data_IF_744538375082
#
_entry.id   IF_744538375082
#
_cell.length_a   1.000
_cell.length_b   1.000
_cell.length_c   1.000
_cell.angle_alpha   90.00
_cell.angle_beta   90.00
_cell.angle_gamma   90.00
#
_symmetry.space_group_name_H-M   'P 1'
#
loop_
_entity.id
_entity.type
_entity.pdbx_description
1 polymer ?
#
# COMPACT_ATOMS: atom_id res chain seq x y z
N UNK A 1 -43.92 -36.00 5.85
CA UNK A 1 -42.80 -34.85 6.17
C UNK A 1 -41.54 -35.38 5.77
N UNK A 2 -40.83 -34.80 4.62
CA UNK A 2 -39.59 -35.26 3.82
C UNK A 2 -38.74 -34.26 4.45
N UNK A 3 -37.82 -34.58 5.41
CA UNK A 3 -36.63 -33.86 6.10
C UNK A 3 -35.60 -33.58 4.47
N UNK A 4 -35.44 -32.36 4.53
CA UNK A 4 -34.96 -31.97 3.74
C UNK A 4 -33.00 -32.32 3.94
N UNK A 5 -32.62 -33.23 2.75
CA UNK A 5 -31.27 -33.69 3.29
C UNK A 5 -30.08 -32.36 2.67
N UNK A 6 -29.45 -31.59 3.41
CA UNK A 6 -28.51 -30.18 3.31
C UNK A 6 -27.24 -31.39 2.91
N UNK A 7 -26.52 -30.37 1.79
CA UNK A 7 -25.21 -31.41 1.66
C UNK A 7 -24.12 -31.31 2.63
N UNK A 8 -23.45 -31.95 2.61
CA UNK A 8 -22.28 -31.88 3.53
C UNK A 8 -21.05 -31.26 2.19
N UNK A 9 -20.25 -30.06 3.31
CA UNK A 9 -19.41 -29.79 2.93
C UNK A 9 -18.10 -29.86 2.85
N UNK A 10 -17.17 -30.47 2.12
CA UNK A 10 -16.12 -30.82 2.15
C UNK A 10 -14.83 -29.96 1.80
N UNK A 11 -13.75 -29.47 2.10
CA UNK A 11 -12.81 -28.71 1.82
C UNK A 11 -11.36 -29.21 1.74
N UNK A 12 -10.18 -28.61 1.08
CA UNK A 12 -8.89 -29.10 1.28
C UNK A 12 -7.67 -27.84 1.99
N UNK A 13 -7.40 -27.77 3.45
CA UNK A 13 -6.44 -26.71 3.80
C UNK A 13 -4.98 -27.76 4.11
N UNK A 14 -4.63 -27.66 2.89
CA UNK A 14 -3.42 -28.17 2.19
C UNK A 14 -3.68 -29.23 1.87
N UNK A 15 -2.65 -29.96 0.53
CA UNK A 15 -2.66 -30.81 -0.27
C UNK A 15 -3.48 -32.22 0.43
N UNK A 16 -3.68 -32.74 1.22
CA UNK A 16 -3.57 -33.72 1.53
C UNK A 16 -4.40 -34.27 2.66
N UNK A 17 -5.29 -33.02 3.52
CA UNK A 17 -6.17 -33.13 3.94
C UNK A 17 -7.46 -32.84 4.07
N UNK A 18 -8.54 -34.04 4.01
CA UNK A 18 -10.11 -33.50 3.72
C UNK A 18 -10.59 -33.71 5.15
N UNK A 19 -11.23 -32.02 5.04
CA UNK A 19 -12.02 -32.17 6.69
C UNK A 19 -13.51 -31.81 6.07
N UNK A 20 -14.72 -32.34 6.74
CA UNK A 20 -16.11 -31.53 6.65
C UNK A 20 -16.39 -31.09 7.50
N UNK A 21 -16.78 -29.76 7.36
CA UNK A 21 -17.62 -29.32 8.91
C UNK A 21 -19.55 -29.92 8.20
N UNK A 22 -19.81 -30.16 9.46
CA UNK A 22 -20.98 -29.91 10.06
C UNK A 22 -21.77 -28.81 10.09
N UNK A 23 -23.05 -28.44 9.69
CA UNK A 23 -23.47 -27.65 10.30
C UNK A 23 -23.83 -26.69 11.78
N UNK A 24 -23.68 -27.92 12.53
CA UNK A 24 -23.35 -27.75 13.98
C UNK A 24 -21.61 -27.09 14.33
N UNK A 25 -20.96 -27.36 13.64
CA UNK A 25 -19.68 -27.05 13.85
C UNK A 25 -19.36 -25.73 13.07
N UNK A 26 -19.81 -25.30 11.84
CA UNK A 26 -20.09 -23.95 11.84
C UNK A 26 -21.31 -23.06 12.75
N UNK A 27 -21.95 -23.86 13.08
CA UNK A 27 -22.72 -22.70 14.83
C UNK A 27 -21.55 -22.72 15.43
N UNK A 28 -21.02 -23.19 16.17
CA UNK A 28 -19.94 -23.17 16.50
C UNK A 28 -18.32 -21.97 16.56
N UNK A 29 -18.45 -22.30 15.06
CA UNK A 29 -16.86 -21.77 14.48
C UNK A 29 -17.74 -19.73 14.50
N UNK A 30 -19.21 -19.78 14.24
CA UNK A 30 -19.80 -18.77 14.89
C UNK A 30 -20.24 -17.76 15.91
N UNK A 31 -20.10 -18.73 17.06
CA UNK A 31 -20.47 -18.17 18.29
C UNK A 31 -18.93 -18.02 18.79
N UNK A 32 -17.67 -18.44 18.55
CA UNK A 32 -16.49 -18.01 18.75
C UNK A 32 -16.07 -16.75 18.53
N UNK A 33 -16.65 -16.21 17.52
CA UNK A 33 -16.30 -14.77 16.93
C UNK A 33 -17.01 -13.40 17.76
N UNK A 34 -17.87 -13.78 18.37
CA UNK A 34 -18.87 -12.87 19.29
C UNK A 34 -19.64 -12.14 18.46
N UNK A 35 -19.79 -12.82 16.96
CA UNK A 35 -20.73 -12.44 16.25
C UNK A 35 -22.30 -12.78 16.53
N UNK A 36 -23.63 -12.03 17.01
CA UNK A 36 -24.63 -12.17 17.20
C UNK A 36 -25.38 -13.22 16.43
N UNK A 37 -25.52 -14.79 15.97
CA UNK A 37 -26.36 -15.57 15.31
C UNK A 37 -27.36 -15.10 14.75
N UNK A 38 -27.80 -13.71 15.26
CA UNK A 38 -29.43 -12.88 14.90
C UNK A 38 -29.16 -12.00 13.66
N UNK A 39 -27.60 -11.73 13.65
CA UNK A 39 -27.38 -10.65 12.69
C UNK A 39 -26.93 -11.18 11.35
N UNK A 40 -26.74 -12.69 10.96
CA UNK A 40 -26.63 -13.20 9.47
C UNK A 40 -27.87 -13.35 9.00
N UNK A 41 -28.77 -12.84 7.55
CA UNK A 41 -29.49 -13.32 7.06
C UNK A 41 -29.93 -14.37 7.18
N UNK A 42 -29.44 -15.63 6.92
CA UNK A 42 -30.23 -17.38 7.05
C UNK A 42 -28.41 -17.73 6.80
N UNK A 43 -28.27 -18.94 7.72
CA UNK A 43 -27.19 -20.04 7.43
C UNK A 43 -26.83 -20.49 6.15
N UNK A 44 -28.31 -21.22 5.23
CA UNK A 44 -28.31 -21.32 4.40
C UNK A 44 -27.35 -20.44 3.32
N UNK A 45 -27.60 -19.26 3.28
CA UNK A 45 -27.17 -18.12 2.24
C UNK A 45 -25.65 -18.00 2.40
N UNK A 46 -25.51 -18.37 3.45
CA UNK A 46 -23.57 -18.15 3.89
C UNK A 46 -23.37 -19.78 3.32
N UNK A 47 -23.87 -20.59 3.53
CA UNK A 47 -23.46 -21.73 3.05
C UNK A 47 -23.04 -22.48 1.36
N UNK A 48 -23.88 -21.48 0.52
CA UNK A 48 -24.36 -21.19 -0.77
C UNK A 48 -23.55 -19.83 -1.18
N UNK A 49 -22.78 -18.90 -0.16
CA UNK A 49 -22.27 -17.73 -0.73
C UNK A 49 -20.27 -18.92 -0.54
N UNK A 50 -20.02 -19.09 0.38
CA UNK A 50 -19.19 -19.86 0.70
C UNK A 50 -18.38 -20.90 0.04
N UNK A 51 -20.13 -22.11 -0.29
CA UNK A 51 -19.42 -22.62 -1.18
C UNK A 51 -19.16 -22.05 -2.95
N UNK A 52 -19.66 -21.04 -3.00
CA UNK A 52 -19.28 -20.54 -4.46
C UNK A 52 -17.93 -19.85 -4.61
N UNK A 53 -17.22 -19.16 -3.32
CA UNK A 53 -16.35 -18.75 -3.14
C UNK A 53 -15.13 -19.47 -3.11
N UNK A 54 -15.50 -21.03 -2.67
CA UNK A 54 -14.55 -21.85 -2.10
C UNK A 54 -14.42 -22.62 -3.43
N UNK A 55 -15.45 -22.88 -4.19
CA UNK A 55 -14.78 -23.93 -5.67
C UNK A 55 -13.51 -23.77 -6.47
N UNK A 56 -12.80 -24.37 -6.55
CA UNK A 56 -11.71 -24.46 -6.96
C UNK A 56 -11.61 -24.72 -8.90
N UNK A 57 -12.96 -25.28 -9.24
CA UNK A 57 -12.91 -26.08 -10.42
C UNK A 57 -14.30 -25.34 -11.33
N UNK A 58 -13.81 -24.89 -12.61
CA UNK A 58 -14.63 -24.11 -13.63
C UNK A 58 -16.19 -24.15 -13.72
N UNK A 59 -16.59 -25.89 -13.78
CA UNK A 59 -17.53 -26.39 -14.33
C UNK A 59 -18.56 -26.33 -12.43
N UNK A 60 -17.91 -26.62 -11.26
CA UNK A 60 -19.04 -26.74 -9.86
C UNK A 60 -19.10 -24.92 -9.87
N UNK A 61 -18.68 -24.45 -10.40
CA UNK A 61 -18.34 -22.64 -9.94
C UNK A 61 -19.30 -22.30 -10.72
N UNK A 62 -20.38 -22.73 -11.94
CA UNK A 62 -21.45 -21.82 -12.77
C UNK A 62 -22.53 -22.17 -11.90
N UNK A 63 -22.91 -23.24 -11.52
CA UNK A 63 -24.21 -23.70 -10.52
C UNK A 63 -24.01 -22.87 -9.25
N UNK A 64 -22.84 -22.83 -8.44
CA UNK A 64 -22.90 -22.37 -7.31
C UNK A 64 -22.80 -20.78 -7.84
N UNK A 65 -22.35 -20.13 -8.64
CA UNK A 65 -22.48 -18.30 -9.35
C UNK A 65 -23.97 -18.32 -9.57
N UNK A 66 -24.43 -19.06 -10.15
CA UNK A 66 -26.04 -18.62 -10.81
C UNK A 66 -27.03 -19.06 -9.62
N UNK A 67 -26.61 -19.22 -8.77
CA UNK A 67 -27.69 -19.66 -7.19
C UNK A 67 -27.01 -18.42 -6.18
N UNK A 68 -25.61 -18.46 -6.41
CA UNK A 68 -25.10 -17.44 -5.23
C UNK A 68 -26.28 -15.83 -6.27
N UNK A 69 -25.70 -15.88 -7.50
CA UNK A 69 -26.40 -14.63 -8.27
C UNK A 69 -27.97 -14.83 -7.47
N UNK A 70 -28.79 -15.67 -7.97
CA UNK A 70 -30.20 -15.45 -7.79
C UNK A 70 -30.16 -15.06 -6.36
N UNK A 71 -29.66 -15.68 -4.87
CA UNK A 71 -29.58 -15.13 -3.67
C UNK A 71 -29.23 -13.58 -3.54
N UNK A 72 -28.42 -13.01 -4.55
CA UNK A 72 -27.38 -11.71 -4.36
C UNK A 72 -29.12 -10.71 -5.14
N UNK A 73 -29.87 -11.20 -5.98
CA UNK A 73 -30.80 -10.76 -6.61
C UNK A 73 -31.72 -10.26 -5.65
N UNK A 74 -32.42 -11.49 -5.08
CA UNK A 74 -33.55 -11.87 -3.96
C UNK A 74 -33.06 -11.32 -2.76
N UNK A 75 -32.03 -10.42 -2.41
CA UNK A 75 -31.92 -10.17 -1.20
C UNK A 75 -32.00 -8.65 -1.50
N UNK A 76 -32.56 -8.19 -0.52
CA UNK A 76 -32.17 -5.91 -0.42
C UNK A 76 -30.89 -5.85 -0.15
N UNK A 77 -30.62 -4.66 -0.24
CA UNK A 77 -29.52 -4.10 -0.30
C UNK A 77 -28.96 -4.59 1.47
N UNK A 78 -29.50 -3.94 1.81
CA UNK A 78 -29.02 -4.22 3.78
C UNK A 78 -28.43 -5.53 4.04
N UNK A 79 -29.43 -6.71 3.42
CA UNK A 79 -28.32 -8.34 3.32
C UNK A 79 -26.95 -8.08 2.41
N UNK A 80 -27.75 -7.71 1.32
CA UNK A 80 -26.20 -7.78 0.42
C UNK A 80 -24.70 -7.60 1.19
N UNK A 81 -25.39 -6.17 2.08
CA UNK A 81 -23.91 -5.43 3.03
C UNK A 81 -23.79 -6.68 4.08
N UNK A 82 -24.45 -6.93 4.76
CA UNK A 82 -24.03 -8.34 5.71
C UNK A 82 -23.82 -9.07 5.30
N UNK A 83 -23.64 -10.06 3.73
CA UNK A 83 -22.93 -10.74 3.49
C UNK A 83 -21.75 -10.74 2.99
N UNK A 84 -21.34 -9.28 2.37
CA UNK A 84 -20.17 -8.35 2.92
C UNK A 84 -19.46 -8.07 3.68
N UNK A 85 -19.68 -7.79 4.90
CA UNK A 85 -18.91 -7.99 6.04
C UNK A 85 -18.99 -8.94 6.59
N UNK A 86 -19.58 -10.00 6.66
CA UNK A 86 -19.51 -11.26 6.81
C UNK A 86 -17.85 -12.05 6.33
N UNK A 87 -18.16 -11.59 4.86
CA UNK A 87 -16.64 -12.30 4.19
C UNK A 87 -15.63 -11.34 4.55
N UNK A 88 -15.79 -10.21 4.66
CA UNK A 88 -14.38 -9.65 5.20
C UNK A 88 -13.63 -9.61 6.30
N UNK A 89 -14.73 -9.97 7.24
CA UNK A 89 -14.46 -10.18 8.54
C UNK A 89 -13.80 -11.64 8.67
N UNK A 90 -14.46 -12.81 7.75
CA UNK A 90 -13.18 -13.96 7.17
C UNK A 90 -11.98 -13.91 6.26
N UNK A 91 -12.06 -12.79 5.88
CA UNK A 91 -10.86 -12.70 4.86
C UNK A 91 -9.84 -11.96 6.34
N UNK A 92 -10.61 -10.94 7.53
CA UNK A 92 -9.40 -10.65 7.92
C UNK A 92 -9.06 -11.29 8.92
N UNK A 93 -9.78 -12.62 9.34
CA UNK A 93 -9.45 -13.85 9.81
C UNK A 93 -8.58 -14.54 9.56
N UNK A 94 -7.87 -14.42 7.83
CA UNK A 94 -7.33 -15.69 7.12
C UNK A 94 -8.30 -16.74 6.64
N UNK A 95 -9.57 -16.80 6.97
CA UNK A 95 -10.90 -17.46 6.61
C UNK A 95 -10.79 -18.04 4.74
N UNK A 96 -10.66 -16.98 4.61
CA UNK A 96 -11.02 -16.76 3.12
C UNK A 96 -9.96 -16.12 2.35
N UNK A 97 -9.49 -16.10 1.14
CA UNK A 97 -8.43 -15.79 0.51
C UNK A 97 -8.88 -13.91 -0.08
N UNK A 98 -8.47 -13.16 -0.50
CA UNK A 98 -8.83 -12.24 -1.16
C UNK A 98 -9.08 -12.08 -2.50
N UNK A 99 -8.42 -13.27 -3.33
CA UNK A 99 -8.99 -13.68 -4.68
C UNK A 99 -11.13 -14.26 -4.54
N UNK A 100 -11.11 -14.90 -3.34
CA UNK A 100 -12.72 -15.05 -2.93
C UNK A 100 -13.12 -13.61 -3.00
N UNK A 101 -12.68 -12.86 -2.02
CA UNK A 101 -13.47 -11.72 -1.31
C UNK A 101 -13.75 -10.94 -2.90
N UNK A 102 -12.48 -10.75 -4.01
CA UNK A 102 -12.75 -9.98 -5.10
C UNK A 102 -13.53 -10.69 -5.75
N UNK A 103 -14.06 -12.04 -6.22
CA UNK A 103 -14.69 -12.66 -6.49
C UNK A 103 -16.19 -12.68 -6.53
N UNK A 104 -16.57 -12.66 -4.71
CA UNK A 104 -17.46 -12.22 -3.86
C UNK A 104 -18.17 -10.53 -4.62
N UNK A 105 -16.88 -9.57 -4.88
CA UNK A 105 -17.27 -8.28 -5.11
C UNK A 105 -17.88 -7.92 -6.49
N UNK A 106 -17.08 -8.56 -7.48
CA UNK A 106 -17.06 -8.97 -8.67
C UNK A 106 -19.26 -9.79 -8.90
N UNK A 107 -18.98 -10.25 -8.23
CA UNK A 107 -20.68 -11.27 -7.95
C UNK A 107 -21.80 -9.97 -7.51
N UNK A 108 -21.39 -9.48 -6.74
CA UNK A 108 -22.23 -8.79 -6.31
C UNK A 108 -22.24 -6.92 -7.19
N UNK A 109 -21.26 -6.84 -8.22
CA UNK A 109 -21.12 -5.47 -8.53
C UNK A 109 -21.99 -6.12 -10.16
N UNK A 110 -21.85 -7.53 -10.53
CA UNK A 110 -22.79 -7.91 -11.30
C UNK A 110 -24.39 -8.32 -11.42
N UNK A 111 -24.37 -8.43 -10.06
CA UNK A 111 -26.46 -8.01 -9.75
C UNK A 111 -26.53 -6.70 -9.48
N UNK A 112 -26.08 -5.76 -8.92
CA UNK A 112 -26.20 -4.54 -8.53
C UNK A 112 -25.55 -3.61 -9.73
N UNK A 113 -24.74 -3.87 -10.55
CA UNK A 113 -24.53 -2.71 -11.66
C UNK A 113 -25.27 -2.94 -13.12
N UNK A 114 -25.83 -3.19 -13.45
CA UNK A 114 -26.70 -3.73 -14.80
C UNK A 114 -26.91 -2.65 -15.78
N UNK A 115 -26.91 -0.76 -14.56
CA UNK A 115 -27.78 0.28 -15.48
C UNK A 115 -26.67 1.80 -15.33
N UNK A 116 -25.51 1.27 -14.67
CA UNK A 116 -24.96 2.56 -14.15
C UNK A 116 -25.53 3.83 -13.54
N UNK A 117 -26.25 3.48 -12.28
CA UNK A 117 -26.91 4.10 -10.88
C UNK A 117 -26.29 3.75 -9.82
N UNK A 118 -25.96 2.56 -9.78
CA UNK A 118 -25.38 1.78 -8.68
C UNK A 118 -24.22 1.51 -8.22
N UNK A 119 -23.06 2.15 -8.51
CA UNK A 119 -21.92 2.25 -8.35
C UNK A 119 -21.41 2.98 -7.29
N UNK A 120 -22.72 3.98 -6.36
CA UNK A 120 -22.76 4.37 -6.01
C UNK A 120 -23.10 3.62 -4.65
N UNK A 121 -24.11 3.13 -4.62
CA UNK A 121 -24.44 1.39 -3.50
C UNK A 121 -23.36 0.89 -3.10
N UNK A 122 -22.73 -0.24 -3.99
CA UNK A 122 -21.38 -1.03 -3.47
C UNK A 122 -20.29 -0.02 -2.82
N UNK A 123 -20.22 1.52 -2.75
CA UNK A 123 -19.64 2.56 -2.36
C UNK A 123 -20.16 2.78 -0.91
N UNK A 124 -21.39 2.35 -1.07
CA UNK A 124 -22.32 2.34 0.18
C UNK A 124 -22.47 1.05 1.23
N UNK A 125 -22.17 0.08 0.59
CA UNK A 125 -22.11 -1.22 1.35
C UNK A 125 -20.62 -1.15 2.27
N UNK A 126 -19.40 -0.51 1.11
CA UNK A 126 -18.53 -0.79 1.86
C UNK A 126 -18.09 0.05 2.68
N UNK A 127 -19.07 1.47 2.91
CA UNK A 127 -19.15 2.54 4.19
C UNK A 127 -19.68 2.00 5.05
N UNK A 128 -20.91 1.05 4.95
CA UNK A 128 -21.96 0.83 6.26
C UNK A 128 -20.91 -0.47 7.24
N UNK A 129 -20.03 -1.38 6.02
CA UNK A 129 -19.14 -1.87 6.56
C UNK A 129 -18.05 -1.73 7.54
N UNK A 130 -17.69 -0.34 7.65
CA UNK A 130 -16.74 -0.24 8.21
C UNK A 130 -17.20 0.86 9.47
N UNK A 131 -18.68 0.92 8.90
CA UNK A 131 -19.24 1.89 10.43
C UNK A 131 -20.06 1.02 11.54
N UNK A 132 -19.57 0.15 11.39
CA UNK A 132 -20.39 -1.08 12.59
C UNK A 132 -19.86 -1.76 13.22
N UNK A 133 -17.95 -1.64 12.58
CA UNK A 133 -17.15 -2.43 13.47
C UNK A 133 -16.29 -1.74 14.97
N UNK A 134 -16.51 -0.22 15.43
CA UNK A 134 -16.46 0.15 16.22
C UNK A 134 -16.81 0.72 17.07
N UNK A 135 -16.42 -0.13 18.60
CA UNK A 135 -17.35 0.13 19.74
C UNK A 135 -16.01 1.89 20.51
N UNK A 136 -15.83 2.73 20.02
CA UNK A 136 -14.99 3.61 20.63
C UNK A 136 -15.36 5.10 20.90
N UNK A 137 -15.09 5.94 21.35
CA UNK A 137 -16.11 7.43 21.58
C UNK A 137 -15.70 8.61 20.27
N UNK A 138 -16.24 8.61 19.60
CA UNK A 138 -15.99 9.97 18.97
C UNK A 138 -15.21 10.82 19.03
N UNK A 139 -14.38 10.86 19.10
CA UNK A 139 -13.30 12.14 19.03
C UNK A 139 -12.21 11.92 18.04
N UNK A 140 -12.24 12.10 16.53
CA UNK A 140 -11.08 12.09 15.85
C UNK A 140 -11.65 13.17 14.69
N UNK A 141 -11.76 14.34 14.53
CA UNK A 141 -12.53 15.36 13.74
C UNK A 141 -11.13 15.51 12.60
N UNK A 142 -11.61 14.66 11.11
CA UNK A 142 -10.72 14.56 10.58
C UNK A 142 -10.19 16.27 9.94
N UNK A 143 -8.80 16.34 10.46
CA UNK A 143 -8.32 17.58 10.36
C UNK A 143 -8.80 18.40 8.83
N UNK A 144 -9.09 19.49 8.80
CA UNK A 144 -9.53 20.27 7.90
C UNK A 144 -8.49 20.68 6.87
N UNK A 145 -8.04 20.49 5.46
CA UNK A 145 -7.69 21.40 4.52
C UNK A 145 -7.13 22.27 4.58
N UNK A 146 -5.96 23.04 5.01
CA UNK A 146 -5.77 24.06 5.26
C UNK A 146 -5.47 24.90 4.03
N UNK A 147 -5.37 24.41 2.93
CA UNK A 147 -4.25 24.88 1.91
C UNK A 147 -5.47 24.52 0.55
N UNK A 148 -5.40 25.71 -0.59
CA UNK A 148 -5.63 25.32 -1.88
C UNK A 148 -5.25 25.13 -2.52
N UNK A 149 -5.92 23.95 -3.61
CA UNK A 149 -4.85 23.19 -4.56
C UNK A 149 -4.73 23.81 -5.71
N UNK A 150 -5.21 24.59 -6.05
CA UNK A 150 -4.43 25.26 -7.35
C UNK A 150 -2.85 25.83 -7.44
N UNK A 151 -2.35 25.15 -7.84
CA UNK A 151 -0.48 25.59 -8.38
C UNK A 151 -0.62 27.32 -8.82
N UNK A 152 0.67 27.71 -7.82
CA UNK A 152 0.65 29.54 -8.07
C UNK A 152 -0.64 30.29 -7.17
N UNK A 153 -1.22 29.63 -6.19
CA UNK A 153 -1.89 30.23 -5.18
C UNK A 153 -1.33 30.85 -4.41
N UNK A 154 -1.14 32.39 -4.65
CA UNK A 154 -0.17 32.94 -3.53
C UNK A 154 -0.89 33.64 -2.27
N UNK A 155 -2.21 33.05 -2.41
CA UNK A 155 -2.81 33.33 -1.20
C UNK A 155 -2.37 32.74 0.40
N UNK A 156 -1.25 32.31 0.53
CA UNK A 156 -0.32 31.94 1.71
C UNK A 156 0.25 32.55 1.91
N UNK A 157 0.91 33.42 1.62
CA UNK A 157 2.06 34.56 1.79
C UNK A 157 1.57 35.71 2.91
N UNK A 158 0.18 36.23 2.83
CA UNK A 158 0.14 37.31 3.68
C UNK A 158 -1.27 36.22 4.37
N UNK A 159 -1.09 35.41 5.48
CA UNK A 159 -1.27 35.18 6.59
C UNK A 159 -2.48 36.09 7.82
N UNK A 160 -3.57 35.91 7.31
CA UNK A 160 -4.68 36.83 8.19
C UNK A 160 -5.49 35.21 8.06
N UNK A 161 -5.73 34.73 9.61
CA UNK A 161 -6.10 33.65 10.43
C UNK A 161 -7.83 32.97 10.29
N UNK A 162 -8.08 33.30 8.63
CA UNK A 162 -9.84 33.17 8.38
C UNK A 162 -10.55 32.99 7.34
N UNK A 163 -9.28 32.34 6.28
CA UNK A 163 -9.78 31.96 4.71
C UNK A 163 -10.27 30.45 5.12
N UNK A 164 -11.82 30.62 4.78
CA UNK A 164 -12.86 28.99 4.72
C UNK A 164 -12.33 28.65 3.65
N UNK A 165 -11.68 27.31 3.62
CA UNK A 165 -11.57 26.65 2.76
C UNK A 165 -12.83 25.02 2.61
N UNK A 166 -12.59 25.59 0.86
CA UNK A 166 -14.19 24.55 0.68
C UNK A 166 -13.76 23.47 -0.51
N UNK A 167 -13.44 22.11 0.46
CA UNK A 167 -13.39 20.94 0.24
C UNK A 167 -14.05 20.62 -1.33
N UNK A 168 -13.85 19.90 -2.14
CA UNK A 168 -14.49 19.18 -3.28
C UNK A 168 -15.24 18.00 -2.68
N UNK A 169 -16.91 18.41 -2.89
CA UNK A 169 -17.94 17.98 -2.58
C UNK A 169 -17.70 16.06 -3.12
N UNK A 170 -17.27 16.15 -4.23
CA UNK A 170 -17.29 14.54 -4.91
C UNK A 170 -16.07 13.74 -4.16
N UNK A 171 -14.98 14.33 -4.04
CA UNK A 171 -13.58 13.55 -3.27
C UNK A 171 -13.51 13.73 -2.18
N UNK A 172 -13.69 15.04 -1.10
CA UNK A 172 -13.38 15.50 0.08
C UNK A 172 -12.24 15.73 0.60
N UNK A 173 -11.26 15.17 -0.46
CA UNK A 173 -9.35 15.18 -0.56
C UNK A 173 -8.98 16.29 -1.05
N UNK A 174 -9.60 17.36 -1.14
CA UNK A 174 -9.26 18.50 -2.09
C UNK A 174 -9.87 19.50 -1.65
N UNK A 175 -9.33 20.88 -1.35
CA UNK A 175 -10.12 21.90 -1.00
C UNK A 175 -9.24 23.29 -1.77
N UNK A 176 -9.82 23.80 -1.89
CA UNK A 176 -10.13 25.31 -2.83
C UNK A 176 -10.03 26.55 -1.62
N UNK A 177 -9.83 27.95 -1.91
CA UNK A 177 -9.53 29.37 -0.92
C UNK A 177 -10.97 29.96 -2.07
N UNK A 178 -11.42 29.90 -3.05
CA UNK A 178 -12.31 30.06 -3.64
C UNK A 178 -12.60 29.09 -4.95
N UNK A 179 -14.15 29.66 -5.63
CA UNK A 179 -14.67 29.07 -6.51
C UNK A 179 -13.54 29.36 -7.41
N UNK A 180 -12.85 30.56 -7.63
CA UNK A 180 -12.17 30.98 -9.22
C UNK A 180 -10.97 29.70 -9.19
N UNK A 181 -10.37 29.80 -7.83
CA UNK A 181 -9.49 28.80 -7.74
C UNK A 181 -9.87 27.00 -8.18
N UNK A 182 -11.50 26.48 -7.32
CA UNK A 182 -11.64 25.57 -8.09
C UNK A 182 -11.83 25.34 -9.33
N UNK A 183 -12.35 26.66 -9.93
CA UNK A 183 -12.43 26.36 -11.49
C UNK A 183 -11.29 26.07 -12.42
N UNK A 184 -10.28 27.19 -12.24
CA UNK A 184 -9.29 27.01 -12.72
C UNK A 184 -8.46 25.67 -12.59
N UNK A 185 -8.53 24.80 -11.36
CA UNK A 185 -7.63 23.13 -11.43
C UNK A 185 -8.82 22.18 -11.71
N UNK A 186 -10.20 23.38 -11.84
CA UNK A 186 -11.24 22.05 -12.39
C UNK A 186 -10.84 21.13 -13.41
N UNK A 187 -10.69 21.08 -14.67
CA UNK A 187 -9.85 19.97 -15.35
C UNK A 187 -8.99 19.11 -15.02
N UNK A 188 -7.91 19.61 -14.34
CA UNK A 188 -6.83 18.96 -13.52
C UNK A 188 -7.60 18.10 -12.88
N UNK A 189 -8.31 18.66 -11.62
CA UNK A 189 -8.81 17.99 -10.59
C UNK A 189 -10.11 17.31 -11.24
N UNK A 190 -10.51 17.15 -12.05
CA UNK A 190 -11.83 16.16 -12.66
C UNK A 190 -11.13 14.94 -12.71
N UNK A 191 -9.87 14.81 -13.20
CA UNK A 191 -9.70 13.79 -13.93
C UNK A 191 -8.65 13.01 -13.16
N UNK A 192 -8.81 13.68 -11.46
CA UNK A 192 -8.33 12.73 -10.50
C UNK A 192 -9.17 12.46 -9.21
N UNK A 193 -10.73 13.21 -9.49
CA UNK A 193 -11.43 13.43 -8.39
C UNK A 193 -11.97 11.83 -7.50
N UNK A 194 -12.51 10.89 -8.95
CA UNK A 194 -12.55 9.85 -8.81
C UNK A 194 -11.64 8.98 -8.13
N UNK A 195 -10.79 8.98 -7.88
CA UNK A 195 -9.55 8.89 -8.14
C UNK A 195 -9.07 8.27 -6.49
N UNK A 196 -9.03 10.38 -6.05
CA UNK A 196 -9.03 10.79 -4.85
C UNK A 196 -9.96 10.14 -3.67
N UNK A 197 -11.38 10.10 -4.13
CA UNK A 197 -12.45 9.69 -3.61
C UNK A 197 -12.02 8.04 -3.20
N UNK A 198 -11.62 7.42 -3.92
CA UNK A 198 -11.79 6.03 -4.17
C UNK A 198 -10.33 6.02 -2.79
N UNK A 199 -9.36 6.47 -3.40
CA UNK A 199 -8.34 6.67 -2.09
C UNK A 199 -9.20 6.67 -0.59
N UNK A 200 -9.19 8.06 -0.65
CA UNK A 200 -9.92 8.38 0.54
C UNK A 200 -11.14 7.79 1.22
N UNK A 201 -11.70 6.81 0.50
CA UNK A 201 -12.56 5.97 1.07
C UNK A 201 -11.87 4.50 1.26
N UNK A 202 -10.53 4.23 1.28
CA UNK A 202 -9.70 3.05 1.44
C UNK A 202 -8.99 3.76 2.79
N UNK A 203 -8.67 5.06 2.84
CA UNK A 203 -8.10 5.42 3.79
C UNK A 203 -9.18 5.66 5.19
N UNK A 204 -10.04 5.66 5.13
CA UNK A 204 -11.17 6.19 6.53
C UNK A 204 -11.38 4.76 6.55
N UNK A 205 -11.75 3.66 5.68
CA UNK A 205 -11.80 2.72 5.94
C UNK A 205 -10.75 1.01 6.59
N UNK A 206 -9.67 2.05 6.44
CA UNK A 206 -8.35 1.20 6.99
C UNK A 206 -7.91 1.64 8.18
N UNK A 207 -8.27 1.56 9.64
CA UNK A 207 -8.16 2.04 10.76
C UNK A 207 -6.65 1.86 10.95
N UNK A 208 -5.90 2.39 12.50
CA UNK A 208 -4.42 2.84 12.29
C UNK A 208 -3.87 1.57 12.10
N UNK A 209 -4.37 0.46 12.35
CA UNK A 209 -3.81 -1.20 12.22
C UNK A 209 -3.68 -1.96 11.26
N UNK A 210 -4.53 -1.56 9.96
CA UNK A 210 -4.49 -2.09 9.34
C UNK A 210 -3.46 -1.88 7.32
N UNK A 211 -2.79 -1.69 7.59
CA UNK A 211 -1.75 -1.43 6.42
C UNK A 211 -1.68 -2.49 5.80
N UNK A 212 -1.92 -3.55 6.33
CA UNK A 212 -1.45 -5.19 5.88
C UNK A 212 -2.91 -5.25 4.43
N UNK A 213 -4.08 -4.31 4.54
CA UNK A 213 -4.98 -4.30 2.98
C UNK A 213 -4.35 -3.59 2.05
N UNK A 214 -3.23 -2.56 2.07
CA UNK A 214 -2.27 -1.74 0.89
C UNK A 214 -1.80 -3.11 0.53
N UNK A 215 -1.30 -3.82 1.44
CA UNK A 215 -0.04 -5.27 1.05
C UNK A 215 -0.77 -6.23 -0.28
N UNK A 216 -1.82 -6.13 0.53
CA UNK A 216 -3.25 -7.43 0.04
C UNK A 216 -3.99 -6.60 -1.60
N UNK A 217 -3.16 -5.32 -1.58
CA UNK A 217 -3.71 -4.91 -3.39
C UNK A 217 -2.61 -4.98 -3.99
N UNK A 218 -1.32 -5.24 -3.77
CA UNK A 218 0.04 -5.28 -3.95
C UNK A 218 -0.14 -6.81 -4.35
N UNK A 219 -0.53 -7.86 -2.95
CA UNK A 219 -0.02 -9.45 -3.05
C UNK A 219 -1.50 -9.83 -3.42
N UNK A 220 -3.33 -9.28 -3.94
CA UNK A 220 -3.96 -9.56 -4.50
C UNK A 220 -3.43 -9.40 -6.11
N UNK A 221 -2.81 -8.84 -6.17
CA UNK A 221 -2.31 -9.24 -7.47
C UNK A 221 -0.72 -10.31 -6.96
N UNK A 222 -1.66 -11.55 -6.74
CA UNK A 222 -0.99 -12.63 -6.69
C UNK A 222 -0.09 -12.47 -8.09
N UNK A 223 1.42 -12.84 -8.34
CA UNK A 223 1.82 -12.87 -9.71
C UNK A 223 2.36 -14.59 -9.81
N UNK A 224 2.36 -15.34 -9.06
CA UNK A 224 2.17 -16.81 -9.09
C UNK A 224 0.84 -17.54 -9.22
N UNK A 225 -0.44 -17.13 -8.63
CA UNK A 225 -1.68 -17.57 -9.01
C UNK A 225 -2.79 -16.71 -9.90
N UNK A 226 -2.54 -17.12 -11.55
CA UNK A 226 -3.58 -16.78 -12.39
C UNK A 226 -3.94 -15.57 -12.79
N UNK A 227 -2.78 -14.67 -13.09
CA UNK A 227 -3.30 -13.25 -14.35
C UNK A 227 -1.80 -13.13 -15.17
N UNK A 228 -1.03 -14.10 -15.10
CA UNK A 228 0.02 -14.53 -15.54
C UNK A 228 0.46 -15.80 -15.77
N UNK A 229 1.09 -16.71 -16.74
CA UNK A 229 1.87 -17.38 -16.61
C UNK A 229 3.67 -17.30 -15.64
N UNK A 230 3.30 -18.38 -15.09
CA UNK A 230 4.70 -18.16 -14.59
C UNK A 230 6.03 -18.47 -15.15
N UNK A 231 6.33 -17.60 -16.14
CA UNK A 231 6.97 -17.78 -17.40
C UNK A 231 7.49 -16.94 -18.31
N UNK A 232 6.31 -15.51 -17.71
CA UNK A 232 6.55 -14.16 -18.52
C UNK A 232 6.40 -13.29 -17.56
N UNK A 233 7.11 -12.99 -16.10
CA UNK A 233 7.38 -12.16 -15.79
C UNK A 233 8.51 -11.46 -17.33
N UNK A 234 8.37 -10.50 -18.09
CA UNK A 234 9.14 -10.30 -19.22
C UNK A 234 10.44 -9.88 -18.47
N UNK A 235 11.22 -10.84 -18.45
CA UNK A 235 12.79 -10.56 -17.71
C UNK A 235 13.26 -9.84 -18.46
N UNK A 236 13.28 -8.02 -18.13
CA UNK A 236 13.76 -7.25 -18.89
C UNK A 236 15.02 -8.00 -19.19
N UNK A 237 15.73 -8.42 -19.90
CA UNK A 237 17.30 -9.11 -20.40
C UNK A 237 17.95 -8.40 -19.49
N UNK A 238 18.89 -8.95 -18.77
CA UNK A 238 19.43 -8.29 -17.85
C UNK A 238 20.88 -7.66 -18.46
N UNK A 239 21.10 -8.26 -19.84
CA UNK A 239 22.15 -7.27 -20.87
C UNK A 239 21.27 -5.99 -21.23
N UNK A 240 20.44 -5.85 -21.06
CA UNK A 240 19.93 -4.60 -21.87
C UNK A 240 18.82 -3.52 -21.06
N UNK A 241 18.36 -3.76 -20.04
CA UNK A 241 17.74 -3.97 -18.94
C UNK A 241 17.35 -2.88 -18.15
N UNK A 242 18.04 -1.81 -17.89
CA UNK A 242 18.05 -0.85 -16.84
C UNK A 242 18.11 0.68 -17.47
N UNK A 243 19.12 0.60 -19.13
CA UNK A 243 19.50 1.95 -19.68
C UNK A 243 18.12 2.86 -20.30
N UNK A 244 17.13 1.86 -20.20
CA UNK A 244 16.02 2.35 -20.80
C UNK A 244 14.89 2.59 -19.84
N UNK A 245 15.09 2.57 -18.65
CA UNK A 245 14.46 2.89 -17.21
C UNK A 245 15.06 3.89 -16.47
N UNK A 246 15.93 3.40 -16.25
CA UNK A 246 16.73 4.83 -15.28
C UNK A 246 16.65 5.81 -15.86
N UNK A 247 16.52 6.46 -16.89
CA UNK A 247 15.99 7.99 -17.20
C UNK A 247 14.71 8.07 -17.74
N UNK A 248 14.01 7.29 -17.36
CA UNK A 248 12.49 7.56 -18.08
C UNK A 248 11.22 7.20 -16.45
N UNK A 249 11.81 7.02 -15.65
CA UNK A 249 10.64 6.91 -14.34
C UNK A 249 9.49 6.28 -14.91
N UNK A 250 8.14 6.75 -14.03
CA UNK A 250 6.95 6.45 -13.98
C UNK A 250 6.38 5.79 -15.55
N UNK A 251 6.63 6.62 -16.24
CA UNK A 251 5.98 6.92 -17.77
C UNK A 251 7.39 5.59 -18.50
N UNK A 252 8.07 5.82 -18.12
CA UNK A 252 8.51 4.58 -19.22
C UNK A 252 8.51 2.88 -17.88
N UNK A 253 8.02 3.14 -17.17
CA UNK A 253 7.99 1.69 -16.34
C UNK A 253 6.34 1.40 -16.84
N UNK A 254 5.56 2.39 -17.07
CA UNK A 254 4.02 2.33 -17.04
C UNK A 254 3.71 1.87 -18.73
N UNK A 255 4.82 2.30 -19.63
CA UNK A 255 4.77 2.11 -21.54
C UNK A 255 5.22 0.81 -21.42
N UNK A 256 6.19 0.03 -20.95
CA UNK A 256 6.61 -1.02 -20.72
C UNK A 256 5.93 -2.02 -20.15
N UNK A 257 5.00 -1.65 -19.06
CA UNK A 257 4.10 -2.47 -18.36
C UNK A 257 2.52 -2.98 -19.32
N UNK A 258 2.13 -1.51 -20.05
CA UNK A 258 0.77 -1.16 -20.69
C UNK A 258 1.56 -1.86 -22.19
N UNK A 259 2.73 -2.15 -23.04
CA UNK A 259 3.10 -2.73 -23.80
C UNK A 259 2.92 -4.18 -23.82
N UNK A 260 3.48 -5.09 -22.28
CA UNK A 260 3.61 -6.00 -21.56
C UNK A 260 2.03 -6.90 -21.88
N UNK A 261 1.20 -5.88 -21.70
CA UNK A 261 -0.27 -5.91 -20.97
C UNK A 261 -1.28 -5.83 -22.36
N UNK A 262 -0.48 -5.10 -23.25
CA UNK A 262 -1.33 -5.25 -24.74
C UNK A 262 -1.13 -6.68 -25.18
N UNK A 263 0.45 -7.02 -25.54
CA UNK A 263 0.40 -8.50 -25.66
C UNK A 263 -0.52 -9.53 -24.81
N UNK A 264 -1.12 -9.34 -23.30
CA UNK A 264 -1.59 -9.98 -22.53
C UNK A 264 -3.13 -10.17 -22.93
N UNK A 265 -3.85 -9.38 -23.66
CA UNK A 265 -4.99 -8.55 -24.31
C UNK A 265 -6.18 -8.25 -22.81
N UNK A 266 -5.59 -7.84 -22.14
CA UNK A 266 -6.65 -7.52 -20.99
C UNK A 266 -6.40 -6.19 -20.65
N UNK A 267 -7.26 -5.19 -21.13
CA UNK A 267 -6.44 -3.52 -20.94
C UNK A 267 -7.55 -2.18 -20.01
N UNK A 268 -8.19 -2.82 -19.15
CA UNK A 268 -9.06 -2.13 -19.11
C UNK A 268 -8.98 -1.78 -17.29
N UNK A 269 -8.35 -1.87 -16.44
CA UNK A 269 -7.64 -1.44 -15.02
C UNK A 269 -7.03 -1.03 -15.02
N UNK A 270 -6.02 -0.33 -16.18
CA UNK A 270 -4.54 -0.06 -15.72
C UNK A 270 -4.37 1.48 -15.31
N UNK A 271 -5.22 2.90 -15.61
CA UNK A 271 -4.38 3.53 -14.76
C UNK A 271 -4.64 3.76 -13.07
N UNK A 272 -5.48 3.47 -12.74
CA UNK A 272 -6.09 3.42 -11.14
C UNK A 272 -5.01 2.62 -10.50
N UNK A 273 -4.63 1.50 -10.81
CA UNK A 273 -3.74 0.51 -10.34
C UNK A 273 -2.38 1.05 -10.56
N UNK A 274 -2.32 1.62 -11.74
CA UNK A 274 -0.79 2.24 -12.17
C UNK A 274 -0.85 3.49 -10.69
N UNK A 275 -1.53 4.47 -10.74
CA UNK A 275 -1.08 5.22 -9.41
C UNK A 275 -1.10 4.84 -8.14
N UNK A 276 -2.11 3.56 -7.68
CA UNK A 276 -2.01 3.26 -6.55
C UNK A 276 -0.34 2.40 -6.15
N UNK A 277 0.32 1.63 -7.41
CA UNK A 277 1.59 1.36 -7.37
C UNK A 277 2.24 2.31 -7.11
N UNK A 278 2.46 3.78 -8.00
CA UNK A 278 3.46 4.40 -7.52
C UNK A 278 3.20 5.22 -5.87
N UNK A 279 2.43 4.68 -5.03
CA UNK A 279 2.14 4.96 -4.16
C UNK A 279 3.12 4.29 -2.99
N UNK A 280 3.00 3.04 -3.47
CA UNK A 280 3.17 1.41 -2.85
C UNK A 280 4.72 1.28 -3.09
N UNK A 281 5.23 1.77 -4.34
CA UNK A 281 6.34 1.47 -4.85
C UNK A 281 7.07 2.71 -4.51
N UNK A 282 6.71 4.03 -4.72
CA UNK A 282 8.06 5.27 -4.80
C UNK A 282 9.06 5.10 -3.40
N UNK A 283 8.97 4.19 -2.58
CA UNK A 283 9.98 4.14 -1.03
C UNK A 283 11.38 3.03 -2.17
N UNK A 284 10.37 2.27 -2.17
CA UNK A 284 11.11 1.05 -2.92
C UNK A 284 12.00 1.55 -4.01
N UNK A 285 11.38 1.89 -5.32
CA UNK A 285 12.00 2.47 -6.50
C UNK A 285 13.26 3.01 -6.20
N UNK A 286 12.64 4.27 -5.11
CA UNK A 286 13.71 5.29 -4.73
C UNK A 286 14.91 4.90 -4.12
N UNK A 287 14.94 3.78 -3.19
CA UNK A 287 16.12 3.00 -2.86
C UNK A 287 16.79 2.09 -4.25
N UNK A 288 16.14 1.78 -5.29
CA UNK A 288 16.64 0.98 -6.20
C UNK A 288 17.55 1.86 -7.19
N UNK A 289 16.96 3.11 -6.76
CA UNK A 289 17.44 4.29 -8.24
C UNK A 289 18.42 4.77 -7.61
N UNK A 290 18.77 5.03 -6.18
CA UNK A 290 19.86 5.61 -5.04
C UNK A 290 20.50 4.36 -4.89
N UNK A 291 20.49 2.80 -4.92
CA UNK A 291 21.77 1.88 -5.24
C UNK A 291 22.09 1.94 -6.54
N UNK A 292 21.52 2.06 -7.50
CA UNK A 292 22.41 2.18 -8.97
C UNK A 292 23.07 3.21 -8.63
N UNK A 293 22.89 5.05 -8.16
CA UNK A 293 23.82 5.68 -8.49
C UNK A 293 24.65 5.89 -7.42
N UNK A 294 24.66 4.88 -6.43
CA UNK A 294 26.22 4.35 -5.60
C UNK A 294 26.36 3.45 -5.83
N UNK A 295 26.88 3.38 -7.32
CA UNK A 295 27.64 1.93 -7.86
C UNK A 295 27.16 0.51 -7.05
N UNK A 296 26.13 0.35 -6.17
CA UNK A 296 25.78 -0.93 -5.70
C UNK A 296 24.65 -1.78 -6.35
N UNK A 297 24.24 -1.03 -7.83
CA UNK A 297 23.24 -1.47 -8.46
C UNK A 297 23.52 -3.21 -8.64
N UNK A 298 24.65 -3.58 -8.87
CA UNK A 298 25.41 -4.80 -9.23
C UNK A 298 25.60 -5.85 -7.95
N UNK A 299 25.31 -5.45 -6.39
CA UNK A 299 26.02 -5.92 -5.28
C UNK A 299 24.76 -7.29 -5.41
N UNK A 300 25.15 -8.47 -4.82
CA UNK A 300 24.38 -9.94 -4.72
C UNK A 300 24.02 -9.54 -3.32
N UNK A 301 24.28 -8.81 -2.11
CA UNK A 301 23.85 -8.78 -0.75
C UNK A 301 24.15 -6.81 -0.93
N UNK A 302 22.53 -6.37 -0.40
CA UNK A 302 22.53 -5.51 0.28
C UNK A 302 21.96 -4.91 1.93
N UNK A 303 22.63 -4.72 2.75
CA UNK A 303 22.44 -4.16 4.05
C UNK A 303 21.81 -2.57 3.86
N UNK A 304 20.25 -2.56 4.07
CA UNK A 304 19.79 -1.42 4.08
C UNK A 304 19.36 -0.58 5.58
N UNK A 305 19.58 0.35 6.32
CA UNK A 305 19.27 0.60 7.20
C UNK A 305 17.92 1.93 6.85
N UNK A 306 17.02 1.55 7.38
CA UNK A 306 15.80 2.40 7.26
C UNK A 306 15.69 3.30 8.66
N UNK A 307 15.95 4.97 8.52
CA UNK A 307 15.76 5.24 9.26
C UNK A 307 14.53 6.12 9.43
N UNK A 308 13.89 6.06 10.87
CA UNK A 308 12.68 7.05 10.87
C UNK A 308 11.21 6.11 10.60
N UNK A 309 11.75 4.56 10.43
CA UNK A 309 10.70 3.60 9.98
C UNK A 309 9.40 3.52 10.34
N UNK A 310 8.20 4.03 9.78
CA UNK A 310 7.22 4.15 10.56
C UNK A 310 5.98 2.92 9.60
N UNK A 311 6.27 3.04 8.38
CA UNK A 311 5.28 2.54 7.14
C UNK A 311 5.99 1.34 6.39
N UNK A 312 7.45 1.61 6.54
CA UNK A 312 8.20 0.86 5.67
C UNK A 312 8.43 -0.75 6.15
N UNK A 313 7.62 -1.14 7.07
CA UNK A 313 7.95 -2.38 7.50
C UNK A 313 6.32 -3.24 5.95
N UNK A 314 5.65 -2.43 5.78
CA UNK A 314 4.65 -2.92 4.93
C UNK A 314 5.41 -2.76 3.16
N UNK A 315 6.14 -2.43 2.88
CA UNK A 315 6.48 -2.16 1.59
C UNK A 315 6.74 -2.95 1.09
N UNK A 316 6.33 -3.20 -0.26
CA UNK A 316 6.76 -4.55 -0.94
C UNK A 316 8.29 -4.66 -1.42
N UNK A 317 8.85 -5.07 -0.84
CA UNK A 317 10.44 -5.09 -0.44
C UNK A 317 11.30 -6.06 -1.45
N UNK A 318 10.47 -6.82 -1.91
CA UNK A 318 10.45 -7.86 -2.75
C UNK A 318 10.86 -7.63 -4.23
N UNK A 319 10.42 -6.37 -5.03
CA UNK A 319 10.56 -5.76 -5.77
C UNK A 319 12.18 -5.16 -6.35
N UNK A 320 12.58 -5.23 -5.48
CA UNK A 320 14.33 -4.92 -5.43
C UNK A 320 14.93 -6.08 -5.85
N UNK A 321 14.18 -7.11 -5.57
CA UNK A 321 15.12 -8.49 -6.71
C UNK A 321 14.66 -8.39 -8.45
N UNK A 322 13.74 -7.60 -8.83
CA UNK A 322 13.56 -7.63 -9.78
C UNK A 322 14.40 -6.15 -10.44
N UNK A 323 14.54 -5.47 -9.66
CA UNK A 323 15.60 -3.89 -10.36
C UNK A 323 16.50 -4.19 -9.87
N UNK A 324 17.66 -5.09 -9.29
CA UNK A 324 18.66 -5.34 -9.15
C UNK A 324 18.86 -6.99 -9.48
N UNK A 325 19.43 -6.93 -10.12
CA UNK A 325 19.14 -8.37 -10.97
C UNK A 325 20.26 -9.58 -10.14
N UNK A 326 21.31 -8.84 -10.10
CA UNK A 326 22.40 -9.43 -9.35
C UNK A 326 21.64 -10.00 -7.84
N UNK A 327 20.97 -9.23 -7.43
CA UNK A 327 20.67 -8.89 -6.07
C UNK A 327 19.84 -10.73 -5.74
N UNK A 328 20.58 -11.15 -4.50
CA UNK A 328 19.98 -12.45 -4.00
C UNK A 328 20.19 -12.29 -2.73
N UNK A 329 20.45 -11.44 -2.00
CA UNK A 329 20.25 -11.56 -0.49
C UNK A 329 20.13 -9.85 0.19
N UNK A 330 18.41 -9.35 0.66
CA UNK A 330 18.40 -8.31 0.89
C UNK A 330 18.07 -8.26 2.82
N UNK A 331 19.17 -7.57 3.44
CA UNK A 331 18.99 -6.93 4.23
C UNK A 331 18.41 -5.81 5.10
N UNK A 332 16.98 -5.72 5.69
CA UNK A 332 16.81 -4.65 6.14
C UNK A 332 16.37 -4.31 7.54
N UNK A 333 17.49 -3.25 8.20
CA UNK A 333 17.34 -2.81 9.64
C UNK A 333 16.70 -1.49 9.76
N UNK A 334 15.11 -2.15 10.02
CA UNK A 334 14.40 -1.23 10.64
C UNK A 334 14.24 -0.10 11.44
N UNK A 335 14.66 0.94 12.21
CA UNK A 335 14.73 2.13 12.95
C UNK A 335 13.86 3.31 13.32
N UNK A 336 13.54 3.01 14.09
CA UNK A 336 12.24 4.15 14.66
C UNK A 336 11.13 3.60 15.47
N UNK A 337 11.09 4.67 16.55
CA UNK A 337 10.47 4.46 17.65
C UNK A 337 8.70 4.36 17.46
N UNK A 338 8.18 4.65 16.21
CA UNK A 338 7.14 4.14 15.91
C UNK A 338 6.40 2.92 15.18
N UNK A 339 8.09 2.22 15.02
CA UNK A 339 7.80 0.64 14.71
C UNK A 339 6.55 0.06 15.32
N UNK A 340 5.42 -0.71 14.63
CA UNK A 340 4.61 -1.18 15.42
C UNK A 340 5.63 -2.65 16.28
N UNK A 341 5.18 -2.54 17.72
CA UNK A 341 5.47 -3.57 18.78
C UNK A 341 5.09 -5.24 18.38
N UNK A 342 4.53 -5.26 17.31
CA UNK A 342 3.29 -6.56 17.23
C UNK A 342 4.46 -7.42 16.08
N UNK A 343 4.56 -8.67 16.09
CA UNK A 343 4.96 -9.67 15.14
C UNK A 343 6.40 -9.55 15.95
N UNK A 344 7.17 -10.84 15.15
CA UNK A 344 8.64 -11.03 15.16
C UNK A 344 9.89 -9.47 14.67
N UNK A 345 10.57 -9.33 15.77
CA UNK A 345 11.51 -8.33 15.81
C UNK A 345 12.38 -8.71 14.80
N UNK A 346 12.75 -9.71 14.07
CA UNK A 346 13.66 -10.52 12.83
C UNK A 346 12.36 -11.35 12.28
N UNK A 347 12.68 -11.26 10.97
CA UNK A 347 12.38 -12.38 10.03
C UNK A 347 13.18 -12.33 8.98
N UNK A 348 12.77 -13.47 8.69
CA UNK A 348 13.90 -14.41 7.00
C UNK A 348 12.92 -15.74 6.38
N UNK A 349 12.81 -14.33 5.08
CA UNK A 349 11.97 -15.48 4.37
C UNK A 349 12.80 -15.90 2.91
N UNK A 350 12.92 -16.47 1.99
CA UNK A 350 13.00 -16.76 0.98
C UNK A 350 11.74 -16.56 -0.01
N UNK A 351 12.00 -15.62 -1.08
CA UNK A 351 11.29 -15.20 -2.19
C UNK A 351 10.91 -16.29 -2.84
N UNK A 352 9.69 -16.74 -2.80
CA UNK A 352 9.21 -17.78 -4.10
C UNK A 352 8.70 -17.20 -5.75
N UNK A 353 9.52 -18.20 -6.39
CA UNK A 353 9.21 -17.94 -7.74
C UNK A 353 10.41 -17.20 -8.58
N UNK A 354 11.77 -17.04 -7.56
CA UNK A 354 12.85 -16.60 -8.15
C UNK A 354 13.99 -17.64 -8.60
N UNK A 355 14.54 -17.19 -9.71
CA UNK A 355 15.37 -17.98 -10.50
C UNK A 355 16.52 -17.66 -9.21
N UNK A 356 17.15 -18.63 -8.85
CA UNK A 356 17.97 -18.76 -7.19
C UNK A 356 17.38 -18.40 -6.38
N UNK A 357 17.92 -18.89 -5.00
CA UNK A 357 17.56 -18.64 -3.40
C UNK A 357 17.72 -17.28 -3.21
N UNK A 358 16.63 -16.34 -3.56
CA UNK A 358 16.53 -15.13 -3.02
C UNK A 358 16.27 -14.99 -1.58
N UNK A 359 16.69 -14.10 -0.97
CA UNK A 359 16.34 -14.61 0.56
C UNK A 359 16.40 -12.83 0.66
N UNK A 360 15.34 -12.51 2.00
CA UNK A 360 14.63 -10.96 2.90
C UNK A 360 14.71 -11.21 4.41
N UNK A 361 15.72 -10.77 4.96
CA UNK A 361 15.65 -10.51 5.86
C UNK A 361 15.18 -9.32 6.69
N UNK A 362 14.22 -8.92 7.49
CA UNK A 362 14.16 -8.02 8.62
C UNK A 362 14.46 -8.06 9.84
N UNK A 363 14.67 -6.46 10.36
CA UNK A 363 14.93 -6.69 11.73
C UNK A 363 14.77 -5.24 12.59
N UNK A 364 13.64 -5.37 13.35
CA UNK A 364 13.03 -4.16 13.76
C UNK A 364 14.07 -3.84 14.66
N UNK A 365 13.97 -2.73 15.36
CA UNK A 365 14.98 -1.72 16.27
C UNK A 365 13.90 -0.86 16.62
N UNK A 366 12.91 -0.62 18.09
CA UNK A 366 12.02 0.29 18.32
C UNK A 366 12.84 1.31 18.78
N UNK A 367 13.60 2.41 18.64
CA UNK A 367 14.13 3.29 18.48
C UNK A 367 15.05 4.14 17.71
N UNK A 368 15.57 5.32 18.40
CA UNK A 368 16.28 6.11 17.37
C UNK A 368 17.72 5.55 17.18
N UNK A 369 18.45 5.96 16.31
CA UNK A 369 19.70 5.27 15.96
C UNK A 369 20.54 5.65 17.00
N UNK A 370 20.41 6.91 16.90
CA UNK A 370 21.10 7.55 18.35
C UNK A 370 21.14 6.80 20.17
N UNK A 371 20.28 5.65 20.14
CA UNK A 371 20.09 5.61 21.25
C UNK A 371 20.37 4.07 21.15
N UNK A 372 20.22 3.12 20.23
CA UNK A 372 21.01 2.31 20.20
C UNK A 372 22.32 1.99 20.53
N UNK A 373 22.59 0.58 21.40
CA UNK A 373 23.63 0.55 22.18
C UNK A 373 24.89 0.57 21.35
N UNK A 374 25.86 0.55 21.34
CA UNK A 374 26.52 0.44 20.48
C UNK A 374 27.65 -0.60 20.03
N UNK A 375 27.05 -1.86 21.35
CA UNK A 375 27.50 -2.87 20.59
C UNK A 375 26.45 -3.84 20.00
N UNK A 376 25.05 -3.65 20.45
CA UNK A 376 24.39 -3.68 19.19
C UNK A 376 24.58 -3.40 18.09
N UNK A 377 24.81 -2.07 17.64
CA UNK A 377 24.96 -1.37 16.77
C UNK A 377 26.33 -2.48 15.80
N UNK A 378 27.53 -2.65 16.89
CA UNK A 378 28.72 -3.33 16.09
C UNK A 378 28.39 -4.68 15.57
N UNK A 379 26.90 -5.80 16.12
CA UNK A 379 26.67 -6.64 15.86
C UNK A 379 25.78 -6.56 14.67
N UNK A 380 25.51 -5.38 13.91
CA UNK A 380 24.78 -5.11 13.08
C UNK A 380 25.49 -5.32 12.15
N UNK A 381 25.04 -6.09 10.29
CA UNK A 381 25.54 -6.22 9.21
C UNK A 381 26.05 -4.66 8.64
N UNK A 382 27.09 -4.45 8.24
CA UNK A 382 27.49 -3.22 7.94
C UNK A 382 26.59 -2.69 6.71
N UNK A 383 26.21 -1.57 6.86
CA UNK A 383 24.88 -0.70 6.22
C UNK A 383 26.17 -0.31 4.93
N UNK A 384 25.06 -0.82 3.42
CA UNK A 384 25.39 -0.12 2.26
C UNK A 384 24.97 0.88 1.92
N UNK A 385 24.28 1.62 2.63
CA UNK A 385 23.15 2.70 2.37
C UNK A 385 22.33 3.08 3.70
N UNK A 386 22.03 3.92 4.58
CA UNK A 386 21.38 4.44 5.61
C UNK A 386 20.12 5.32 4.81
N UNK A 387 18.62 5.32 4.98
CA UNK A 387 17.86 5.93 4.35
C UNK A 387 16.56 6.15 5.57
N UNK A 388 16.74 8.01 5.22
CA UNK A 388 15.60 8.40 5.73
C UNK A 388 14.69 9.01 4.79
N UNK A 389 13.82 8.12 4.72
CA UNK A 389 12.81 8.01 3.70
C UNK A 389 11.78 9.43 4.53
N UNK A 390 11.30 10.37 3.93
CA UNK A 390 10.36 11.28 3.82
C UNK A 390 10.57 12.08 5.45
N UNK A 391 11.68 12.13 5.89
CA UNK A 391 11.81 11.91 7.24
C UNK A 391 11.24 13.14 8.22
N UNK A 392 10.86 14.34 7.38
CA UNK A 392 10.45 15.56 8.19
C UNK A 392 11.46 16.17 9.12
N UNK A 393 12.76 15.90 8.87
CA UNK A 393 14.06 15.93 9.85
C UNK A 393 14.27 17.37 10.13
N UNK A 394 13.77 18.45 9.38
CA UNK A 394 14.22 19.51 9.85
C UNK A 394 12.91 20.50 10.63
N UNK A 395 11.52 19.83 10.81
CA UNK A 395 10.63 19.54 11.31
C UNK A 395 10.73 19.38 13.08
N UNK A 396 11.76 17.64 12.93
CA UNK A 396 11.46 17.34 14.48
C UNK A 396 13.38 17.29 14.99
N UNK A 397 13.23 18.02 15.84
CA UNK A 397 15.16 18.29 16.45
C UNK A 397 15.20 16.69 17.33
N UNK A 398 14.51 15.79 17.35
CA UNK A 398 14.76 14.59 17.70
C UNK A 398 15.78 13.93 16.83
N UNK A 399 16.15 13.93 15.51
CA UNK A 399 16.60 13.56 14.73
C UNK A 399 18.20 13.88 14.83
N UNK A 400 18.21 15.45 14.96
CA UNK A 400 19.91 15.71 15.37
C UNK A 400 20.90 15.18 15.89
N UNK A 401 20.38 14.12 16.54
CA UNK A 401 21.62 13.38 17.46
C UNK A 401 21.51 12.29 16.62
N UNK A 402 20.56 11.67 15.63
CA UNK A 402 20.62 9.93 15.10
C UNK A 402 21.13 10.95 13.97
N UNK A 403 21.25 12.18 13.21
CA UNK A 403 21.89 12.29 11.88
C UNK A 403 23.22 12.70 11.91
N UNK A 404 23.63 13.31 13.19
CA UNK A 404 25.15 13.76 13.69
C UNK A 404 25.81 12.32 14.03
N UNK A 405 25.31 11.03 14.50
CA UNK A 405 26.31 9.85 14.62
C UNK A 405 25.84 9.09 13.71
N UNK A 406 25.19 9.71 12.56
CA UNK A 406 25.24 8.54 11.01
C UNK A 406 26.34 9.49 10.30
N UNK A 407 26.43 10.50 10.23
CA UNK A 407 27.66 11.52 9.68
C UNK A 407 29.02 11.40 10.07
N UNK A 408 28.74 11.07 11.85
CA UNK A 408 30.27 11.34 12.34
C UNK A 408 30.82 9.46 12.51
N UNK A 409 29.55 8.64 12.06
CA UNK A 409 30.23 7.52 12.19
C UNK A 409 30.75 6.66 11.00
N UNK A 410 30.75 7.80 9.87
CA UNK A 410 30.86 7.02 8.13
C UNK A 410 30.61 6.02 7.74
N UNK A 411 29.14 5.28 8.80
CA UNK A 411 29.29 3.56 8.14
C UNK A 411 28.49 3.46 6.86
N UNK A 412 28.08 4.40 5.61
CA UNK A 412 28.14 4.40 4.73
C UNK A 412 27.00 5.95 3.99
N UNK A 413 26.74 5.84 2.70
CA UNK A 413 25.99 7.32 2.34
C UNK A 413 25.16 6.99 3.01
N UNK A 414 24.40 8.24 3.78
CA UNK A 414 23.07 8.49 4.04
C UNK A 414 22.07 9.50 3.14
N UNK A 415 21.29 8.78 2.67
CA UNK A 415 20.19 9.25 1.63
C UNK A 415 19.28 9.59 2.38
N UNK A 416 18.60 10.97 2.12
CA UNK A 416 17.71 11.40 2.73
C UNK A 416 16.44 11.12 1.09
N UNK A 417 15.12 11.19 1.32
CA UNK A 417 13.75 11.72 1.07
C UNK A 417 12.85 12.92 1.17
N UNK A 418 12.77 13.79 0.81
CA UNK A 418 11.72 15.00 1.36
C UNK A 418 10.28 14.75 0.26
N UNK A 419 9.40 15.65 1.08
CA UNK A 419 8.09 15.43 0.38
C UNK A 419 8.22 16.65 -0.78
N UNK A 420 8.65 17.73 -0.41
CA UNK A 420 8.74 19.52 -0.56
C UNK A 420 10.02 19.67 -0.60
N UNK A 421 9.88 20.92 -1.65
CA UNK A 421 11.60 21.52 -1.88
C UNK A 421 11.87 22.17 -0.75
N UNK A 422 11.32 23.26 -0.16
CA UNK A 422 11.95 23.56 0.79
C UNK A 422 12.42 22.78 2.10
N UNK A 423 11.58 21.80 2.24
CA UNK A 423 12.07 20.61 3.51
C UNK A 423 13.43 20.21 3.02
N UNK A 424 13.59 19.63 1.76
CA UNK A 424 14.61 19.25 1.13
C UNK A 424 16.04 19.75 1.56
N UNK A 425 15.81 21.11 1.03
CA UNK A 425 16.85 22.23 1.04
C UNK A 425 17.26 22.44 2.70
N UNK A 426 16.26 22.28 3.46
CA UNK A 426 16.57 22.78 4.81
C UNK A 426 17.19 21.53 5.11
N UNK A 427 16.83 20.46 5.19
CA UNK A 427 17.86 19.66 5.16
C UNK A 427 18.85 19.12 5.09
N UNK A 428 18.85 19.35 3.87
CA UNK A 428 20.56 19.91 3.11
C UNK A 428 21.30 20.97 3.63
N UNK A 429 21.12 21.75 4.25
CA UNK A 429 22.14 22.90 4.85
C UNK A 429 22.00 22.35 6.01
N UNK A 430 20.83 22.28 6.68
CA UNK A 430 21.24 20.94 7.83
C UNK A 430 22.69 20.24 8.23
N UNK A 431 22.46 18.83 7.30
CA UNK A 431 23.72 18.01 7.13
C UNK A 431 24.84 18.80 6.45
N UNK A 432 24.57 19.53 5.76
CA UNK A 432 25.88 20.27 5.40
C UNK A 432 26.69 21.19 6.53
N UNK A 433 25.76 22.09 7.67
CA UNK A 433 26.14 22.67 8.71
C UNK A 433 27.09 21.44 9.72
N UNK A 434 25.97 20.20 9.52
CA UNK A 434 26.73 18.88 10.47
C UNK A 434 28.26 18.44 9.55
N UNK A 435 29.02 19.52 8.58
CA UNK A 435 29.82 18.76 8.24
C UNK A 435 29.74 17.78 6.66
N UNK A 436 28.97 17.09 6.77
CA UNK A 436 28.53 16.18 5.64
C UNK A 436 28.63 16.76 3.95
N UNK A 437 28.83 16.00 3.24
CA UNK A 437 29.45 16.24 2.23
C UNK A 437 28.57 15.44 1.37
N UNK A 438 27.93 15.82 0.22
CA UNK A 438 26.88 15.84 -1.03
C UNK A 438 27.62 14.58 -1.84
N UNK A 439 27.22 13.40 -2.05
CA UNK A 439 27.44 12.51 -2.90
C UNK A 439 27.56 12.88 -4.43
N UNK A 440 28.60 13.11 -4.98
CA UNK A 440 28.62 12.99 -6.72
C UNK A 440 27.23 12.96 -7.22
N UNK A 441 26.70 13.55 -8.05
CA UNK A 441 25.75 13.25 -8.51
C UNK A 441 24.28 13.14 -7.93
N UNK A 442 24.12 13.12 -6.88
CA UNK A 442 23.35 12.61 -5.52
C UNK A 442 23.47 14.00 -4.71
N UNK A 443 23.57 14.89 -4.95
CA UNK A 443 23.25 16.42 -4.28
C UNK A 443 21.82 16.88 -4.88
N UNK A 444 20.79 17.06 -3.63
CA UNK A 444 19.34 16.84 -4.13
C UNK A 444 18.21 17.27 -5.48
N UNK A 445 18.33 16.13 -5.98
CA UNK A 445 17.40 16.23 -7.13
C UNK A 445 16.22 16.15 -6.98
N UNK A 446 15.38 15.89 -8.07
CA UNK A 446 13.95 15.63 -8.62
C UNK A 446 14.04 13.83 -8.75
N UNK A 447 13.54 13.58 -7.53
CA UNK A 447 13.04 11.38 -7.98
C UNK A 447 12.38 11.77 -8.80
N UNK A 448 12.69 10.96 -10.09
CA UNK A 448 11.75 10.50 -10.94
C UNK A 448 10.68 9.06 -10.46
N UNK A 449 11.02 8.81 -9.34
CA UNK A 449 9.99 7.74 -8.85
C UNK A 449 9.51 7.80 -7.57
N UNK A 450 9.34 9.16 -7.75
CA UNK A 450 8.32 10.35 -6.55
C UNK A 450 6.82 9.71 -6.58
N UNK A 451 5.66 9.44 -5.77
CA UNK A 451 4.50 8.80 -5.99
C UNK A 451 3.90 10.10 -7.27
N UNK A 452 3.34 9.95 -7.97
CA UNK A 452 2.04 10.54 -8.66
C UNK A 452 1.01 10.79 -8.03
N UNK A 453 0.61 10.13 -7.32
CA UNK A 453 -0.41 10.53 -6.18
C UNK A 453 0.32 11.41 -5.02
N UNK A 454 -0.26 12.97 -5.13
CA UNK A 454 0.10 13.50 -4.06
C UNK A 454 -0.87 12.75 -2.20
N UNK A 455 0.22 13.18 -1.61
CA UNK A 455 -0.32 12.89 -0.27
C UNK A 455 -1.15 13.54 0.63
N UNK A 456 -1.85 13.73 1.58
CA UNK A 456 -3.31 14.62 1.67
C UNK A 456 -2.47 15.74 2.01
N UNK A 457 -2.91 16.85 1.28
CA UNK A 457 -2.30 18.17 2.15
C UNK A 457 -3.09 19.10 3.01
N UNK A 458 -3.61 18.11 4.11
CA UNK A 458 -3.95 18.49 5.70
C UNK A 458 -2.59 18.67 6.50
N UNK A 459 -1.40 17.60 5.88
CA UNK A 459 -0.06 17.88 6.34
C UNK A 459 0.60 19.41 6.24
N UNK A 460 -0.03 20.29 7.16
CA UNK A 460 0.52 21.74 7.66
C UNK A 460 1.58 22.75 6.99
N UNK A 461 1.70 22.18 5.02
CA UNK A 461 3.13 22.71 4.69
C UNK A 461 2.67 23.31 3.18
N UNK A 462 1.36 23.85 2.98
CA UNK A 462 0.75 24.69 2.00
C UNK A 462 1.13 24.57 0.65
N UNK A 463 2.15 23.13 0.22
CA UNK A 463 2.19 22.58 -0.59
C UNK A 463 1.81 21.03 -1.08
N UNK A 464 1.74 20.85 -2.01
CA UNK A 464 0.84 19.37 -2.00
C UNK A 464 2.28 18.10 -2.06
N UNK A 465 1.97 17.40 -0.65
CA UNK A 465 3.11 16.67 -0.76
C UNK A 465 3.24 15.74 -1.71
N UNK A 466 4.48 14.87 -1.91
CA UNK A 466 4.66 13.72 -2.96
C UNK A 466 5.61 12.60 -2.84
N UNK A 467 5.10 11.52 -1.88
CA UNK A 467 6.65 10.28 -1.59
C UNK A 467 7.39 10.53 -2.33
N UNK A 468 8.30 10.57 -1.45
CA UNK A 468 10.06 10.74 -2.02
C UNK A 468 10.14 11.75 -3.14
N UNK A 469 9.85 13.08 -2.97
CA UNK A 469 9.73 14.21 -4.36
C UNK A 469 11.27 14.15 -4.30
N UNK A 470 12.18 14.76 -3.63
CA UNK A 470 13.68 15.00 -3.61
C UNK A 470 14.39 13.72 -3.17
N UNK A 471 15.65 13.73 -3.54
CA UNK A 471 16.36 12.44 -2.51
C UNK A 471 17.99 13.42 -3.10
N UNK A 472 18.42 13.00 -2.19
CA UNK A 472 19.77 13.47 -2.08
C UNK A 472 20.81 12.46 -1.23
N UNK A 473 22.03 12.43 -1.48
CA UNK A 473 22.93 11.29 -0.87
C UNK A 473 24.10 12.15 -0.19
N UNK A 474 24.41 12.25 1.36
CA UNK A 474 25.69 12.36 1.60
C UNK A 474 26.54 11.36 2.65
N UNK A 475 27.48 12.04 2.54
CA UNK A 475 29.02 11.43 3.10
C UNK A 475 29.37 12.07 4.98
N UNK A 476 30.12 11.46 5.28
CA UNK A 476 30.87 11.88 6.31
C UNK A 476 31.84 11.95 6.04
N UNK A 477 32.88 13.65 6.88
CA UNK A 477 34.14 14.31 6.65
C UNK A 477 34.87 12.86 6.31
#
# INVERSE_FOLDING_TARGET
MSESVLPRLSWSVDSDEHRTFRPDEISELMEADNMPLATLPSVADFLLLFSYLSSPTANANEANAAAARELLRSSDFEKVEQYCLFFYHRLQAGVISMASMVRLLDLVAEVFSPKGRESVQLGVILRSINGRSAPGPRRGACLESQYCQLEGCHLMEEFDAGVNLTRCRDCESVSYCSENCRSRDSARHKAWCRHLKAESMLREGLGPGQSSLRVNLTRGLNFADRCFPPHECVAIDGTKGMGAIGEGGWEAYFRLRREAMKAAKKPQESQFVERLMTDSLSSVMTVAQTMHLLGQGSASELNIWLLGASHEEYQPWEELFVWLPNLKTLRLILIGPSLTMGGPNSMSRSVPGSAGSKTIALRKLICCLHEVPRSLVAELPPSSALFALNSGAIFYPSWQPTLKMAIQSNWAPLVFSAWMQPEALGVREMLLGMGARPVDGLDLRANQWASLIPQDPNDDHGSVPFNNRFVMAIEGK
#
